data_IF_513775872703
#
_entry.id   IF_513775872703
#
_cell.length_a   1.000
_cell.length_b   1.000
_cell.length_c   1.000
_cell.angle_alpha   90.00
_cell.angle_beta   90.00
_cell.angle_gamma   90.00
#
_symmetry.space_group_name_H-M   'P 1'
#
loop_
_entity.id
_entity.type
_entity.pdbx_description
1 polymer ?
#
# COMPACT_ATOMS: atom_id res chain seq x y z
N UNK A 1 36.19 2.46 -20.33
CA UNK A 1 35.07 1.96 -20.17
C UNK A 1 33.90 2.70 -20.89
N UNK A 2 33.35 1.31 -21.69
CA UNK A 2 31.77 2.20 -22.41
C UNK A 2 30.73 3.38 -21.57
N UNK A 3 30.03 4.13 -21.74
CA UNK A 3 29.31 4.58 -21.01
C UNK A 3 28.35 3.62 -20.51
N UNK A 4 27.57 2.81 -21.29
CA UNK A 4 27.13 1.69 -20.62
C UNK A 4 27.61 1.21 -19.70
N UNK A 5 28.73 0.57 -19.61
CA UNK A 5 29.39 -0.37 -18.61
C UNK A 5 28.80 0.81 -17.37
N UNK A 6 29.65 1.85 -17.27
CA UNK A 6 29.57 2.73 -16.18
C UNK A 6 27.92 3.21 -15.50
N UNK A 7 26.94 3.43 -16.55
CA UNK A 7 25.49 2.93 -16.57
C UNK A 7 25.39 2.58 -15.93
N UNK A 8 25.51 0.92 -16.39
CA UNK A 8 24.93 0.00 -15.61
C UNK A 8 25.63 -0.38 -14.05
N UNK A 9 26.68 -0.39 -14.18
CA UNK A 9 27.33 -0.24 -13.29
C UNK A 9 26.75 0.28 -11.94
N UNK A 10 26.82 1.96 -12.23
CA UNK A 10 26.20 2.70 -11.21
C UNK A 10 24.74 2.37 -10.95
N UNK A 11 23.83 1.97 -11.99
CA UNK A 11 22.47 1.03 -11.36
C UNK A 11 22.21 -0.12 -10.75
N UNK A 12 22.97 -0.73 -11.21
CA UNK A 12 22.99 -2.22 -10.47
C UNK A 12 23.64 -1.92 -8.70
N UNK A 13 24.58 -1.47 -8.55
CA UNK A 13 25.39 -1.02 -7.06
C UNK A 13 24.43 -0.20 -6.78
N UNK A 14 23.63 1.16 -7.21
CA UNK A 14 22.27 1.77 -6.40
C UNK A 14 21.48 0.50 -6.03
N UNK A 15 21.11 0.07 -6.98
CA UNK A 15 20.05 -0.75 -6.65
C UNK A 15 20.22 -1.94 -5.59
N UNK A 16 21.34 -2.66 -5.34
CA UNK A 16 22.31 -3.39 -4.38
C UNK A 16 21.97 -2.89 -3.09
N UNK A 17 22.52 -1.61 -2.86
CA UNK A 17 22.32 -0.97 -1.60
C UNK A 17 21.03 -0.78 -1.25
N UNK A 18 20.38 -0.22 -2.43
CA UNK A 18 18.84 0.11 -1.89
C UNK A 18 18.14 -1.41 -0.78
N UNK A 19 18.46 -2.88 -2.39
CA UNK A 19 17.79 -3.95 -1.55
C UNK A 19 18.07 -4.35 -0.49
N UNK A 20 20.02 -3.94 0.03
CA UNK A 20 20.43 -3.89 1.07
C UNK A 20 19.83 -3.66 2.57
N UNK A 21 19.17 -2.01 2.37
CA UNK A 21 17.71 -1.93 3.24
C UNK A 21 19.26 -1.18 4.11
N UNK A 22 20.70 -0.88 4.14
CA UNK A 22 21.38 -0.78 5.54
C UNK A 22 21.24 1.17 4.76
N UNK A 23 20.95 1.50 4.05
CA UNK A 23 21.17 3.09 3.96
C UNK A 23 19.79 3.68 3.55
N UNK A 24 19.70 4.74 3.79
CA UNK A 24 18.54 5.95 3.22
C UNK A 24 18.36 5.43 1.93
N UNK A 25 17.10 4.78 1.29
CA UNK A 25 16.92 4.91 -0.08
C UNK A 25 16.82 5.90 -1.36
N UNK A 26 16.61 7.45 -0.26
CA UNK A 26 16.39 8.52 -0.78
C UNK A 26 17.92 9.10 -0.87
N UNK A 27 18.75 8.96 0.04
CA UNK A 27 20.36 8.89 -0.17
C UNK A 27 20.74 8.96 -1.21
N UNK A 28 20.73 6.90 -1.35
CA UNK A 28 21.13 6.36 -1.99
C UNK A 28 20.68 6.51 -3.79
N UNK A 29 19.74 6.45 -3.51
CA UNK A 29 18.95 7.11 -5.41
C UNK A 29 19.72 8.29 -5.70
N UNK A 30 19.70 9.59 -4.61
CA UNK A 30 20.61 11.23 -5.48
C UNK A 30 22.27 10.58 -5.24
N UNK A 31 22.70 9.85 -4.66
CA UNK A 31 24.32 9.39 -4.88
C UNK A 31 24.10 9.02 -6.31
N UNK A 32 23.57 7.84 -6.55
CA UNK A 32 23.30 7.46 -7.97
C UNK A 32 23.34 7.96 -9.06
N UNK A 33 22.34 9.10 -8.67
CA UNK A 33 22.24 10.30 -9.91
C UNK A 33 23.46 11.09 -9.78
N UNK A 34 23.55 11.77 -8.96
CA UNK A 34 25.18 12.72 -8.93
C UNK A 34 26.10 11.75 -9.39
N UNK A 35 26.43 10.43 -9.02
CA UNK A 35 27.45 9.75 -9.77
C UNK A 35 27.59 9.56 -11.62
N UNK A 36 26.18 9.64 -12.03
CA UNK A 36 25.39 9.40 -13.58
C UNK A 36 26.06 11.07 -14.07
N UNK A 37 25.89 11.87 -13.46
CA UNK A 37 26.41 13.08 -13.85
C UNK A 37 28.10 13.18 -13.62
N UNK A 38 28.68 12.86 -12.74
CA UNK A 38 30.01 12.97 -12.21
C UNK A 38 31.23 12.19 -13.56
N UNK A 39 30.39 11.12 -13.57
CA UNK A 39 30.85 10.17 -14.65
C UNK A 39 30.73 10.26 -16.24
N UNK A 40 29.83 11.84 -16.34
CA UNK A 40 29.59 12.25 -17.85
C UNK A 40 28.48 11.50 -18.49
N UNK A 41 27.70 10.43 -17.72
CA UNK A 41 26.87 9.64 -18.57
C UNK A 41 25.76 10.09 -18.35
N UNK A 42 25.08 11.24 -18.26
CA UNK A 42 24.03 12.29 -18.22
C UNK A 42 24.80 13.65 -18.06
N UNK A 43 24.31 14.34 -18.79
CA UNK A 43 24.62 16.16 -18.71
C UNK A 43 23.30 16.79 -17.48
N UNK A 44 23.52 17.75 -16.91
CA UNK A 44 22.66 18.36 -15.92
C UNK A 44 21.08 18.61 -16.56
N UNK A 45 21.09 18.70 -17.81
CA UNK A 45 19.63 19.27 -18.50
C UNK A 45 19.08 17.56 -18.15
N UNK A 46 19.79 16.67 -19.25
CA UNK A 46 19.40 15.37 -18.79
C UNK A 46 18.31 14.60 -17.62
N UNK A 47 19.79 14.82 -16.60
CA UNK A 47 19.34 14.28 -15.39
C UNK A 47 18.43 15.20 -14.92
N UNK A 48 18.15 16.48 -15.22
CA UNK A 48 16.70 17.51 -14.68
C UNK A 48 15.76 16.97 -15.41
N UNK A 49 15.54 16.57 -16.64
CA UNK A 49 14.33 16.21 -17.54
C UNK A 49 13.94 14.63 -17.10
N UNK A 50 14.85 13.96 -17.05
CA UNK A 50 14.90 12.45 -16.28
C UNK A 50 14.22 12.88 -15.04
N UNK A 51 13.86 13.51 -14.55
CA UNK A 51 12.68 13.54 -13.09
C UNK A 51 11.66 14.37 -13.47
N UNK A 52 10.30 13.27 -13.29
CA UNK A 52 8.85 13.33 -13.42
C UNK A 52 8.29 14.54 -12.62
N UNK A 53 8.17 15.48 -12.91
CA UNK A 53 7.44 16.31 -12.09
C UNK A 53 6.03 16.17 -11.81
N UNK A 54 5.63 15.31 -12.83
CA UNK A 54 4.05 14.89 -12.69
C UNK A 54 3.87 14.11 -11.45
N UNK A 55 4.44 12.99 -11.50
CA UNK A 55 4.59 11.82 -10.32
C UNK A 55 4.86 12.62 -9.54
N UNK A 56 5.97 13.15 -9.26
CA UNK A 56 6.24 14.06 -7.74
C UNK A 56 5.18 14.81 -7.05
N UNK A 57 4.57 15.62 -7.99
CA UNK A 57 3.32 16.34 -7.77
C UNK A 57 2.08 15.80 -7.23
N UNK A 58 1.58 14.83 -7.97
CA UNK A 58 0.81 13.63 -7.74
C UNK A 58 0.88 13.07 -5.94
N UNK A 59 1.92 12.27 -6.07
CA UNK A 59 2.34 12.04 -4.82
C UNK A 59 2.38 13.01 -3.74
N UNK A 60 2.52 14.20 -3.45
CA UNK A 60 2.73 15.59 -2.92
C UNK A 60 1.38 15.94 -2.50
N UNK A 61 0.72 15.76 -3.66
CA UNK A 61 -0.66 16.05 -3.61
C UNK A 61 -1.49 14.93 -2.90
N UNK A 62 -1.25 13.40 -3.10
CA UNK A 62 -1.88 12.26 -2.45
C UNK A 62 -1.59 12.46 -0.97
N UNK A 63 0.01 12.63 -0.22
CA UNK A 63 -0.27 12.80 0.71
C UNK A 63 -0.61 13.71 1.73
N UNK A 64 -0.72 15.06 1.21
CA UNK A 64 -1.09 15.87 1.87
C UNK A 64 -2.59 15.38 1.95
N UNK A 65 -3.45 15.32 1.12
CA UNK A 65 -5.38 14.47 1.19
C UNK A 65 -5.13 13.54 2.04
N UNK A 66 -4.37 12.54 1.97
CA UNK A 66 -4.06 11.40 3.41
C UNK A 66 -4.31 12.23 4.70
N UNK A 67 -3.11 12.92 4.62
CA UNK A 67 -2.86 13.74 6.01
C UNK A 67 -4.03 14.18 6.89
N UNK A 68 -4.68 14.96 5.48
CA UNK A 68 -5.83 15.46 5.58
C UNK A 68 -6.95 14.21 6.83
N UNK A 69 -7.56 13.55 5.65
CA UNK A 69 -8.48 12.32 6.36
C UNK A 69 -8.04 11.83 7.57
N UNK A 70 -6.67 11.64 7.94
CA UNK A 70 -6.18 11.01 8.55
C UNK A 70 -6.78 12.13 10.21
N UNK A 71 -6.93 12.89 10.14
CA UNK A 71 -7.13 14.04 10.96
C UNK A 71 -8.49 13.91 11.58
N UNK A 72 -9.40 13.62 10.63
CA UNK A 72 -10.96 13.45 10.49
C UNK A 72 -11.46 12.56 11.52
N UNK A 73 -10.74 11.49 11.76
CA UNK A 73 -11.10 10.07 11.91
C UNK A 73 -12.00 9.31 11.55
N UNK A 74 -12.02 9.36 10.70
CA UNK A 74 -13.28 8.81 9.48
C UNK A 74 -12.83 7.44 9.38
N UNK A 75 -11.80 7.12 9.80
CA UNK A 75 -11.41 5.37 10.07
C UNK A 75 -12.05 5.13 11.02
N UNK A 76 -11.81 5.79 12.33
CA UNK A 76 -12.19 5.45 13.63
C UNK A 76 -13.60 4.81 13.63
N UNK A 77 -14.00 6.23 12.95
CA UNK A 77 -15.84 5.91 12.37
C UNK A 77 -16.06 4.95 11.92
N UNK A 78 -15.51 4.46 10.68
CA UNK A 78 -16.17 3.44 9.99
C UNK A 78 -15.66 2.18 10.89
N UNK A 79 -14.37 1.80 11.09
CA UNK A 79 -14.56 0.78 12.55
C UNK A 79 -15.09 0.43 13.33
N UNK A 80 -15.65 1.33 13.72
CA UNK A 80 -17.18 1.27 14.69
C UNK A 80 -18.16 0.62 14.14
N UNK A 81 -18.37 1.84 13.14
CA UNK A 81 -19.74 1.59 12.48
C UNK A 81 -19.90 0.07 11.64
N UNK A 82 -18.66 -0.47 11.20
CA UNK A 82 -18.28 -1.91 10.52
C UNK A 82 -18.47 -2.62 11.90
N UNK A 83 -18.42 -2.35 12.88
CA UNK A 83 -18.39 -3.84 14.25
C UNK A 83 -19.65 -3.34 14.51
N UNK A 84 -20.30 -2.52 14.85
CA UNK A 84 -21.76 -2.21 14.95
C UNK A 84 -22.94 -3.47 13.98
N UNK A 85 -22.68 -3.13 12.60
CA UNK A 85 -23.60 -3.43 11.60
C UNK A 85 -23.02 -4.71 11.56
N UNK A 86 -22.10 -4.98 12.13
CA UNK A 86 -21.74 -6.96 11.71
C UNK A 86 -22.36 -7.66 13.19
N UNK A 87 -22.60 -7.07 14.30
CA UNK A 87 -23.09 -7.90 15.08
C UNK A 87 -22.37 -8.48 16.27
N UNK A 88 -21.06 -8.58 16.04
CA UNK A 88 -20.19 -9.32 17.17
C UNK A 88 -19.78 -10.62 16.02
N UNK A 89 -20.07 -10.81 15.28
CA UNK A 89 -19.57 -12.10 14.73
C UNK A 89 -17.94 -11.58 14.23
N UNK A 90 -16.65 -12.68 14.86
CA UNK A 90 -15.64 -12.33 14.63
C UNK A 90 -15.35 -12.49 12.65
N UNK A 91 -15.68 -13.25 12.19
CA UNK A 91 -15.69 -13.39 10.36
C UNK A 91 -16.20 -12.06 9.67
N UNK A 92 -17.38 -11.81 10.03
CA UNK A 92 -17.93 -10.70 9.53
C UNK A 92 -17.18 -9.43 9.45
N UNK A 93 -17.26 -9.10 10.75
CA UNK A 93 -15.81 -7.88 10.81
C UNK A 93 -15.14 -8.19 10.59
N UNK A 94 -13.91 -9.38 10.13
CA UNK A 94 -12.92 -9.24 9.54
C UNK A 94 -13.45 -8.85 8.02
N UNK A 95 -14.10 -9.34 7.57
CA UNK A 95 -14.83 -9.34 5.71
C UNK A 95 -14.99 -7.86 6.04
N UNK A 96 -15.39 -7.05 7.10
CA UNK A 96 -16.30 -5.55 6.98
C UNK A 96 -14.82 -4.87 6.83
N UNK A 97 -13.59 -5.23 7.47
CA UNK A 97 -12.71 -4.90 8.07
C UNK A 97 -11.67 -4.88 6.01
N UNK A 98 -11.62 -6.01 5.89
CA UNK A 98 -10.56 -6.08 4.79
C UNK A 98 -11.41 -5.28 3.48
N UNK A 99 -13.05 -5.27 3.59
CA UNK A 99 -13.36 -4.91 2.33
C UNK A 99 -13.48 -3.19 2.81
N UNK A 100 -13.94 -2.73 3.75
CA UNK A 100 -13.49 -1.29 3.88
C UNK A 100 -12.12 -0.65 3.41
N UNK A 101 -11.10 -1.49 3.98
CA UNK A 101 -9.41 -1.38 3.86
C UNK A 101 -9.08 -1.49 2.50
N UNK A 102 -9.63 -2.59 1.59
CA UNK A 102 -9.69 -2.84 0.13
C UNK A 102 -9.95 -1.46 -0.78
N UNK A 103 -10.84 -0.86 -0.30
CA UNK A 103 -11.72 0.03 -0.79
C UNK A 103 -11.32 1.72 -0.40
N UNK A 104 -10.45 1.73 0.48
CA UNK A 104 -10.19 2.87 1.01
C UNK A 104 -8.47 2.88 0.63
N UNK A 105 -7.47 1.81 0.05
CA UNK A 105 -6.65 1.89 -0.19
C UNK A 105 -6.56 1.64 -1.94
N UNK A 106 -7.65 1.93 -2.28
CA UNK A 106 -8.02 2.25 -3.62
C UNK A 106 -7.79 3.59 -3.76
N UNK A 107 -7.48 4.70 -2.99
CA UNK A 107 -8.12 6.08 -3.30
C UNK A 107 -6.56 6.26 -2.54
N UNK A 108 -6.16 5.39 -0.98
CA UNK A 108 -4.85 6.15 -0.33
C UNK A 108 -3.75 5.10 -0.62
N UNK A 109 -2.49 5.51 -0.03
CA UNK A 109 -1.51 4.34 -0.42
C UNK A 109 -1.67 3.56 0.59
N UNK A 110 -1.38 2.24 0.10
CA UNK A 110 -1.11 1.01 0.98
C UNK A 110 -0.88 0.75 2.16
N UNK A 111 -0.16 1.66 2.70
CA UNK A 111 1.21 1.37 3.53
C UNK A 111 0.33 2.54 4.75
N UNK A 112 -0.01 3.68 4.34
CA UNK A 112 -1.05 4.32 5.12
C UNK A 112 -2.33 3.70 5.63
N UNK A 113 -2.86 3.66 4.58
CA UNK A 113 -4.21 2.73 4.86
C UNK A 113 -4.07 1.71 6.19
N UNK A 114 -2.95 1.05 6.10
CA UNK A 114 -2.75 0.08 7.17
C UNK A 114 -2.48 0.86 8.51
N UNK A 115 -1.71 2.03 8.32
CA UNK A 115 -1.13 2.25 9.94
C UNK A 115 -2.51 3.21 10.09
N UNK A 116 -3.19 3.82 9.60
CA UNK A 116 -4.54 3.97 10.36
C UNK A 116 -5.77 2.98 10.61
N UNK A 117 -5.70 2.08 9.69
CA UNK A 117 -6.60 0.89 9.98
C UNK A 117 -5.80 -0.25 11.11
N UNK A 118 -4.60 -0.19 11.30
CA UNK A 118 -3.84 -1.36 12.46
C UNK A 118 -4.32 -0.55 13.84
N UNK A 119 -4.08 0.41 14.63
CA UNK A 119 -4.82 0.97 15.43
C UNK A 119 -6.31 0.96 15.84
N UNK A 120 -7.02 1.27 14.67
CA UNK A 120 -8.74 1.15 14.69
C UNK A 120 -8.94 -0.66 15.36
N UNK A 121 -8.73 -1.50 14.61
CA UNK A 121 -8.47 -2.69 14.38
C UNK A 121 -8.22 -3.59 15.63
N UNK A 122 -6.92 -3.50 16.07
CA UNK A 122 -6.34 -3.47 17.43
C UNK A 122 -7.50 -2.88 18.75
N UNK A 123 -7.96 -1.98 18.92
CA UNK A 123 -8.97 -1.17 19.64
C UNK A 123 -10.06 -2.28 19.83
N UNK A 124 -10.65 -2.15 18.50
CA UNK A 124 -12.12 -2.43 17.93
C UNK A 124 -11.84 -4.11 18.77
N UNK A 125 -10.63 -4.79 17.95
CA UNK A 125 -10.34 -6.59 18.01
C UNK A 125 -10.41 -6.78 20.10
N UNK A 126 -9.76 -5.78 20.56
CA UNK A 126 -9.42 -6.26 22.30
C UNK A 126 -10.98 -5.38 22.91
N UNK A 127 -11.76 -4.27 22.13
CA UNK A 127 -12.71 -4.48 23.20
C UNK A 127 -14.27 -5.79 22.84
N UNK A 128 -13.66 -6.12 21.78
CA UNK A 128 -14.76 -7.57 21.75
C UNK A 128 -14.31 -9.03 22.08
N UNK A 129 -12.43 -8.91 22.70
CA UNK A 129 -12.16 -9.87 22.98
C UNK A 129 -11.84 -11.11 21.89
N UNK A 130 -11.13 -10.12 20.64
CA UNK A 130 -10.86 -10.95 19.73
C UNK A 130 -9.21 -10.79 19.03
N UNK A 131 -8.40 -11.99 18.48
CA UNK A 131 -6.85 -11.69 18.75
C UNK A 131 -7.22 -10.95 16.97
N UNK A 132 -6.52 -9.86 16.90
CA UNK A 132 -6.29 -8.58 16.59
C UNK A 132 -5.52 -9.70 15.04
N UNK A 133 -4.68 -10.42 14.91
CA UNK A 133 -3.53 -10.76 13.89
C UNK A 133 -4.07 -11.40 12.92
N UNK A 134 -5.28 -12.22 12.83
CA UNK A 134 -5.76 -12.27 11.39
C UNK A 134 -6.68 -11.43 10.95
N UNK A 135 -7.21 -10.26 11.49
CA UNK A 135 -7.79 -9.09 10.50
C UNK A 135 -6.57 -8.33 10.22
N UNK A 136 -5.52 -8.06 10.76
CA UNK A 136 -4.21 -6.91 10.61
C UNK A 136 -3.89 -8.06 8.92
N UNK A 137 -3.29 -9.25 9.19
CA UNK A 137 -3.08 -9.79 8.01
C UNK A 137 -3.97 -9.94 7.20
N UNK A 138 -5.25 -10.14 7.05
CA UNK A 138 -6.28 -10.13 5.98
C UNK A 138 -6.40 -8.56 4.99
N UNK A 139 -6.52 -7.37 6.36
CA UNK A 139 -6.51 -6.26 5.89
C UNK A 139 -5.38 -5.85 5.34
N UNK A 140 -4.16 -6.01 5.11
CA UNK A 140 -2.68 -6.26 4.71
C UNK A 140 -2.66 -6.51 3.04
N UNK A 141 -3.37 -7.99 3.15
CA UNK A 141 -3.29 -8.43 2.04
C UNK A 141 -4.47 -7.67 1.03
N UNK A 142 -6.02 -7.30 1.69
CA UNK A 142 -6.73 -6.78 1.27
C UNK A 142 -6.61 -5.20 0.73
N UNK A 143 -5.76 -4.56 1.76
CA UNK A 143 -4.95 -3.20 0.78
C UNK A 143 -3.97 -3.43 -0.27
N UNK A 144 -3.23 -4.08 0.19
CA UNK A 144 -2.69 -4.44 -1.57
C UNK A 144 -3.95 -5.03 -2.77
N UNK A 145 -4.20 -5.49 -2.59
CA UNK A 145 -5.37 -6.14 -3.82
C UNK A 145 -5.94 -4.82 -4.34
N UNK A 146 -6.70 -4.53 -3.46
CA UNK A 146 -7.25 -2.64 -3.59
C UNK A 146 -6.72 -1.80 -3.73
N UNK A 147 -5.65 -1.42 -3.55
CA UNK A 147 -4.77 -0.67 -4.28
C UNK A 147 -4.14 -0.67 -5.61
N UNK A 148 -4.40 -1.43 -6.22
CA UNK A 148 -3.78 -2.37 -7.55
C UNK A 148 -5.16 -1.74 -8.25
N UNK A 149 -6.37 -1.21 -7.94
CA UNK A 149 -7.26 -1.01 -8.63
C UNK A 149 -7.17 0.45 -9.15
N UNK A 150 -6.39 1.16 -8.78
CA UNK A 150 -5.95 2.80 -9.31
C UNK A 150 -5.20 3.18 -9.56
N UNK A 151 -4.44 4.10 -10.48
CA UNK A 151 -2.87 4.69 -10.34
C UNK A 151 -2.40 5.05 -8.95
N UNK A 152 -3.35 5.80 -8.24
CA UNK A 152 -3.11 6.37 -6.71
C UNK A 152 -2.74 5.58 -5.47
N UNK A 153 -3.00 3.74 -6.26
CA UNK A 153 -3.04 2.87 -4.60
C UNK A 153 -2.16 3.09 -4.14
N UNK A 154 -0.80 3.21 -4.59
CA UNK A 154 0.54 2.24 -4.45
C UNK A 154 1.56 3.27 -5.32
N UNK A 155 2.81 3.80 -4.82
CA UNK A 155 3.84 4.55 -5.99
C UNK A 155 4.14 3.92 -6.92
N UNK A 156 4.17 2.50 -7.12
CA UNK A 156 4.44 1.40 -7.83
C UNK A 156 3.21 1.52 -9.50
N UNK A 157 2.17 1.96 -9.18
CA UNK A 157 1.60 2.59 -9.85
C UNK A 157 1.70 3.36 -10.73
N UNK A 158 1.89 4.50 -9.88
CA UNK A 158 2.20 5.31 -10.66
C UNK A 158 3.63 5.57 -11.34
N UNK A 159 4.50 5.23 -10.59
CA UNK A 159 5.70 5.16 -11.85
C UNK A 159 5.42 4.23 -13.03
N UNK A 160 4.67 3.36 -12.76
CA UNK A 160 3.82 2.76 -14.21
C UNK A 160 3.12 3.87 -15.16
N UNK A 161 2.24 4.06 -14.72
CA UNK A 161 0.92 5.15 -15.54
C UNK A 161 2.06 6.19 -16.16
N UNK A 162 3.18 7.04 -14.97
CA UNK A 162 3.84 7.89 -15.15
C UNK A 162 5.00 7.50 -16.68
N UNK A 163 5.38 6.31 -16.35
CA UNK A 163 6.12 5.67 -17.78
C UNK A 163 5.67 5.54 -18.85
N UNK A 164 4.25 4.89 -18.39
CA UNK A 164 3.99 4.43 -19.98
C UNK A 164 2.67 4.94 -20.47
N UNK A 165 2.33 5.87 -19.64
CA UNK A 165 1.11 6.89 -20.13
C UNK A 165 -0.59 6.42 -19.97
N UNK A 166 -0.65 5.31 -19.14
CA UNK A 166 -2.21 5.13 -18.85
C UNK A 166 -2.30 6.08 -17.84
N UNK A 167 -3.68 7.20 -18.22
CA UNK A 167 -4.19 7.77 -16.82
C UNK A 167 -5.13 7.08 -15.54
N UNK A 168 -5.49 7.85 -14.86
CA UNK A 168 -6.08 7.42 -13.60
C UNK A 168 -7.19 6.21 -13.92
N UNK A 169 -7.99 6.28 -15.28
CA UNK A 169 -9.46 5.91 -15.57
C UNK A 169 -8.97 4.82 -16.27
N UNK A 170 -8.01 4.51 -17.16
CA UNK A 170 -7.35 3.79 -17.34
C UNK A 170 -6.54 2.15 -16.67
N UNK A 171 -6.46 2.45 -15.47
CA UNK A 171 -5.77 1.58 -14.68
C UNK A 171 -7.29 0.84 -13.82
N UNK A 172 -8.52 1.75 -13.65
CA UNK A 172 -9.94 1.35 -13.11
C UNK A 172 -10.71 0.30 -14.07
N UNK A 173 -10.19 0.62 -15.52
CA UNK A 173 -10.88 0.30 -16.62
C UNK A 173 -10.23 -1.66 -16.38
N UNK A 174 -8.94 -1.60 -16.43
CA UNK A 174 -7.77 -2.85 -16.85
C UNK A 174 -8.01 -2.98 -15.16
N UNK A 175 -7.52 -2.76 -14.76
CA UNK A 175 -7.26 -3.18 -13.43
C UNK A 175 -8.69 -3.91 -12.01
N UNK A 176 -9.31 -2.69 -11.97
CA UNK A 176 -10.61 -3.05 -11.41
C UNK A 176 -11.37 -4.13 -11.45
N UNK A 177 -11.75 -4.55 -12.45
CA UNK A 177 -12.44 -5.41 -12.64
C UNK A 177 -11.94 -6.69 -12.01
N UNK A 178 -10.81 -7.28 -11.96
CA UNK A 178 -9.92 -7.77 -11.93
C UNK A 178 -10.00 -7.69 -9.97
N UNK A 179 -9.35 -6.94 -9.74
CA UNK A 179 -9.72 -6.23 -8.39
C UNK A 179 -11.11 -6.86 -7.65
N UNK A 180 -12.13 -6.47 -7.72
CA UNK A 180 -13.71 -6.75 -7.99
C UNK A 180 -13.53 -8.49 -7.99
N UNK A 181 -12.80 -9.50 -8.95
CA UNK A 181 -12.91 -10.81 -8.46
C UNK A 181 -12.05 -11.39 -7.56
N UNK A 182 -10.76 -10.62 -7.14
CA UNK A 182 -9.71 -11.05 -6.72
C UNK A 182 -9.80 -10.24 -5.22
N UNK A 183 -11.08 -9.07 -4.86
CA UNK A 183 -10.99 -9.39 -3.22
C UNK A 183 -11.92 -10.52 -2.67
N UNK A 184 -12.89 -10.71 -3.25
CA UNK A 184 -13.78 -12.33 -2.91
C UNK A 184 -13.17 -13.44 -2.40
N UNK A 185 -11.85 -13.66 -3.56
CA UNK A 185 -11.28 -14.58 -3.56
C UNK A 185 -10.13 -14.90 -2.29
N UNK A 186 -9.70 -13.13 -2.40
CA UNK A 186 -8.92 -13.19 -0.90
C UNK A 186 -9.38 -13.48 0.34
N UNK A 187 -11.12 -12.94 0.63
CA UNK A 187 -11.65 -13.09 1.33
C UNK A 187 -12.38 -14.40 2.02
N UNK A 188 -12.48 -15.53 0.56
CA UNK A 188 -12.76 -17.16 0.45
C UNK A 188 -11.36 -17.67 1.12
N UNK A 189 -10.15 -16.84 0.81
CA UNK A 189 -9.17 -18.21 1.39
C UNK A 189 -8.85 -17.60 2.55
N UNK A 190 -8.86 -16.43 3.00
CA UNK A 190 -8.83 -16.50 4.50
C UNK A 190 -10.36 -16.98 5.26
N UNK A 191 -11.43 -17.45 5.05
CA UNK A 191 -12.40 -18.19 5.17
C UNK A 191 -12.14 -19.35 5.55
N UNK A 192 -11.27 -20.40 4.47
CA UNK A 192 -10.56 -21.98 4.26
C UNK A 192 -9.61 -21.69 5.79
N UNK A 193 -8.96 -21.05 5.62
CA UNK A 193 -7.67 -20.73 6.71
C UNK A 193 -8.72 -20.07 8.42
N UNK A 194 -9.04 -19.33 9.03
CA UNK A 194 -9.79 -18.61 10.05
C UNK A 194 -11.03 -18.91 9.84
N UNK A 195 -12.00 -19.06 8.89
CA UNK A 195 -13.54 -19.34 8.95
C UNK A 195 -13.81 -20.34 9.66
N UNK A 196 -13.04 -21.45 9.47
CA UNK A 196 -13.61 -23.38 9.31
C UNK A 196 -12.66 -23.71 11.57
N UNK A 197 -12.05 -22.47 11.60
CA UNK A 197 -11.27 -22.77 12.92
C UNK A 197 -11.80 -21.75 14.27
N UNK A 198 -11.66 -22.07 15.35
CA UNK A 198 -12.37 -21.03 16.23
C UNK A 198 -11.02 -20.01 16.85
N UNK A 199 -9.91 -19.75 15.98
CA UNK A 199 -8.38 -18.96 15.62
C UNK A 199 -8.86 -17.59 15.76
N UNK A 200 -10.37 -17.03 16.07
CA UNK A 200 -10.45 -15.51 15.95
C UNK A 200 -10.89 -15.56 17.11
N UNK A 201 -10.80 -16.13 18.23
CA UNK A 201 -11.39 -16.09 19.77
C UNK A 201 -10.00 -15.79 20.21
N UNK A 202 -9.45 -15.18 20.92
CA UNK A 202 -8.27 -14.93 22.16
C UNK A 202 -8.51 -15.79 23.18
N UNK A 203 -6.98 -16.61 23.16
CA UNK A 203 -6.86 -17.43 24.22
C UNK A 203 -7.16 -17.03 25.61
N UNK A 204 -7.01 -15.77 26.13
CA UNK A 204 -7.75 -14.88 27.26
C UNK A 204 -9.14 -15.36 27.42
N UNK A 205 -9.96 -15.49 26.68
CA UNK A 205 -11.19 -15.66 27.06
C UNK A 205 -11.58 -17.29 28.07
N UNK A 206 -10.36 -17.44 28.00
CA UNK A 206 -10.79 -19.45 28.76
C UNK A 206 -9.85 -19.22 29.84
N UNK A 207 -9.42 -18.18 30.69
CA UNK A 207 -9.32 -18.46 31.73
C UNK A 207 -10.15 -17.44 32.78
#
# INVERSE_FOLDING_TARGET
MSELTVATTIFVVTYAVIISERLDRTVVALAGGALMIAFGVLDQEQAVAAIDFNTLALLVGMMILVNILKRTGIFRYAGWRTAIAVGGSPWRLMVGFALFTAVASAFLDNVTTILLMVPVTIAICDDLGFDSRPFLITQVIASNVGGTATLIGDPPNILIGSGTGPDFLAFITNLGPLVVLLVPLTIAGFWIVYGRADRLASPSAAA
#
